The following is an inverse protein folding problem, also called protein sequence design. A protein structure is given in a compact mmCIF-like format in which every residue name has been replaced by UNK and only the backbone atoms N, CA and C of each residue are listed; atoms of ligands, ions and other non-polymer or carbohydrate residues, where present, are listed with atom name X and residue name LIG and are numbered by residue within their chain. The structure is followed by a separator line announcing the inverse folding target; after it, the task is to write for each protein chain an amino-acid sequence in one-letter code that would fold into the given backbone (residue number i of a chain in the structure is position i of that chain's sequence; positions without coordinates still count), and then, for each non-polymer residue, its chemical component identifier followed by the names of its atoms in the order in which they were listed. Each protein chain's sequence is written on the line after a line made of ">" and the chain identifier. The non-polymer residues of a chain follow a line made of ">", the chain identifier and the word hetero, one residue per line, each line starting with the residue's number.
data_IF_007967026869
#
_entry.id   IF_007967026869
#
_cell.length_a   1.000
_cell.length_b   1.000
_cell.length_c   1.000
_cell.angle_alpha   90.00
_cell.angle_beta   90.00
_cell.angle_gamma   90.00
#
_symmetry.space_group_name_H-M   'P 1'
#
loop_
_entity.id
_entity.type
_entity.pdbx_description
1 polymer ?
#
# COMPACT_ATOMS: atom_id res chain seq x y z
N UNK A 1 -10.64 22.37 -20.48
CA UNK A 1 -10.85 22.17 -21.66
C UNK A 1 -12.09 21.53 -21.69
N UNK A 2 -12.18 20.46 -21.29
CA UNK A 2 -13.31 19.49 -20.78
C UNK A 2 -14.39 20.09 -20.64
N UNK A 3 -14.42 21.23 -19.52
CA UNK A 3 -15.36 21.86 -19.10
C UNK A 3 -15.83 23.11 -19.71
N UNK A 4 -15.22 23.63 -21.03
CA UNK A 4 -15.38 24.70 -22.02
C UNK A 4 -14.24 25.86 -21.62
N UNK A 5 -13.68 25.36 -20.72
CA UNK A 5 -12.60 26.47 -20.36
C UNK A 5 -10.92 26.25 -21.24
N UNK A 6 -10.88 27.23 -21.93
CA UNK A 6 -9.24 27.18 -22.69
C UNK A 6 -8.35 27.66 -21.89
N UNK A 7 -8.39 28.74 -20.91
CA UNK A 7 -7.76 28.84 -19.92
C UNK A 7 -6.20 28.20 -19.78
N UNK A 8 -5.17 28.87 -20.15
CA UNK A 8 -3.69 28.38 -20.00
C UNK A 8 -3.92 27.82 -18.43
N UNK A 9 -3.06 26.26 -18.18
CA UNK A 9 -3.28 26.26 -17.08
C UNK A 9 -2.33 26.60 -16.22
N UNK A 10 -1.03 27.17 -16.45
CA UNK A 10 -0.45 28.42 -16.28
C UNK A 10 -1.26 29.54 -15.37
N UNK A 11 -2.29 30.27 -16.18
CA UNK A 11 -3.01 31.32 -15.73
C UNK A 11 -4.05 30.93 -14.56
N UNK A 12 -4.98 29.88 -14.80
CA UNK A 12 -5.62 28.94 -13.71
C UNK A 12 -5.00 28.84 -12.79
N UNK A 13 -3.53 28.67 -12.30
CA UNK A 13 -2.85 28.10 -10.94
C UNK A 13 -2.80 29.43 -10.44
N UNK A 14 -2.06 30.33 -11.26
CA UNK A 14 -1.49 31.83 -11.02
C UNK A 14 -3.12 32.78 -10.54
N UNK A 15 -4.28 32.10 -10.99
CA UNK A 15 -5.46 33.07 -10.67
C UNK A 15 -5.74 32.29 -9.04
N UNK A 16 -5.75 31.19 -9.03
CA UNK A 16 -5.83 30.42 -7.80
C UNK A 16 -5.27 30.92 -6.63
N UNK A 17 -4.06 31.00 -6.86
CA UNK A 17 -3.19 31.32 -5.75
C UNK A 17 -3.39 32.66 -5.68
N UNK A 18 -3.67 33.48 -6.39
CA UNK A 18 -3.91 34.91 -6.12
C UNK A 18 -5.28 35.36 -5.66
N UNK A 19 -5.88 34.25 -5.91
CA UNK A 19 -7.60 34.68 -5.11
C UNK A 19 -7.95 33.54 -4.27
N UNK A 20 -7.04 32.43 -3.37
CA UNK A 20 -7.14 31.97 -2.34
C UNK A 20 -5.95 31.21 -1.61
N UNK A 21 -5.34 31.59 -2.03
CA UNK A 21 -4.01 31.42 -1.46
C UNK A 21 -2.96 32.63 -0.84
N UNK A 22 -3.11 33.17 -1.28
CA UNK A 22 -1.96 34.49 -1.46
C UNK A 22 -2.62 35.04 -0.78
N UNK A 23 -2.14 36.09 0.56
CA UNK A 23 -2.56 37.17 0.98
C UNK A 23 -2.36 38.53 0.17
N UNK A 24 -3.77 39.61 0.14
CA UNK A 24 -3.17 40.82 -0.75
C UNK A 24 -2.21 41.80 -0.78
N UNK A 25 -1.44 41.67 0.09
CA UNK A 25 0.00 42.15 -0.10
C UNK A 25 1.08 41.74 -0.84
N UNK A 26 0.95 40.37 -0.74
CA UNK A 26 1.54 38.89 -1.66
C UNK A 26 1.64 38.62 -3.25
N UNK A 27 2.90 38.71 -3.80
CA UNK A 27 2.88 39.17 -5.31
C UNK A 27 3.38 37.00 -5.75
N UNK A 28 2.32 36.82 -7.06
CA UNK A 28 2.71 35.43 -7.11
C UNK A 28 4.24 35.71 -7.71
N UNK A 29 4.66 36.71 -8.25
CA UNK A 29 5.95 36.47 -8.45
C UNK A 29 7.17 36.27 -7.18
N UNK A 30 6.81 37.05 -6.48
CA UNK A 30 7.22 36.81 -5.38
C UNK A 30 7.65 35.69 -4.56
N UNK A 31 6.25 34.39 -4.49
CA UNK A 31 6.11 32.90 -4.15
C UNK A 31 6.81 32.10 -5.16
N UNK A 32 6.83 32.59 -6.56
CA UNK A 32 8.00 31.71 -7.39
C UNK A 32 9.47 32.24 -7.20
N UNK A 33 9.80 33.45 -6.92
CA UNK A 33 11.02 33.47 -6.53
C UNK A 33 12.03 32.78 -5.62
N UNK A 34 10.62 32.95 -4.24
CA UNK A 34 11.05 32.50 -3.03
C UNK A 34 10.98 30.60 -2.73
N UNK A 35 10.21 30.57 -3.69
CA UNK A 35 10.28 28.95 -3.89
C UNK A 35 9.09 28.51 -2.66
N UNK A 36 8.85 28.87 -1.79
CA UNK A 36 8.02 28.62 -0.42
C UNK A 36 7.18 29.52 -0.42
N UNK A 37 5.94 29.70 -0.08
CA UNK A 37 4.71 30.54 0.68
C UNK A 37 4.35 29.93 2.06
N UNK A 38 4.58 30.67 3.07
CA UNK A 38 4.05 30.36 4.78
C UNK A 38 2.66 31.19 4.96
N UNK A 39 1.83 30.18 4.70
CA UNK A 39 0.37 30.44 5.53
C UNK A 39 -0.12 30.79 7.03
N UNK A 40 0.00 31.96 7.67
CA UNK A 40 -0.17 31.66 8.85
C UNK A 40 -1.30 31.30 9.25
N UNK A 41 -1.47 30.05 9.69
CA UNK A 41 -2.63 29.12 10.16
C UNK A 41 -2.95 29.67 11.54
N UNK A 42 -4.09 30.27 11.72
CA UNK A 42 -4.93 30.45 12.77
C UNK A 42 -5.50 29.85 13.14
N UNK A 43 -5.61 28.20 12.25
CA UNK A 43 -6.16 26.90 13.17
C UNK A 43 -6.27 26.79 15.03
N UNK A 44 -7.56 26.98 15.55
CA UNK A 44 -7.39 26.73 16.99
C UNK A 44 -8.10 25.26 16.86
N UNK A 45 -7.26 24.41 17.57
CA UNK A 45 -7.88 23.17 17.45
C UNK A 45 -9.07 23.52 18.39
N UNK A 46 -9.86 22.34 17.97
CA UNK A 46 -11.38 22.26 19.06
C UNK A 46 -11.20 20.91 19.27
N UNK A 47 -11.22 21.15 20.96
CA UNK A 47 -11.16 20.12 21.58
C UNK A 47 -12.86 18.80 21.44
N UNK A 48 -12.40 17.97 20.75
CA UNK A 48 -13.79 17.21 20.58
C UNK A 48 -13.67 16.19 21.71
N UNK A 49 -14.66 16.55 22.70
CA UNK A 49 -14.36 15.09 23.66
C UNK A 49 -15.27 13.66 23.08
N UNK A 50 -14.73 13.54 22.31
CA UNK A 50 -15.21 11.81 22.03
C UNK A 50 -14.94 11.02 22.91
N UNK A 51 -15.50 9.98 23.09
CA UNK A 51 -16.20 8.58 23.54
C UNK A 51 -15.96 7.60 22.98
N UNK A 52 -15.13 6.85 23.00
CA UNK A 52 -14.10 5.68 22.49
C UNK A 52 -14.75 4.64 22.90
N UNK A 53 -16.06 4.26 23.87
CA UNK A 53 -16.08 3.42 24.87
C UNK A 53 -16.80 2.10 23.80
N UNK A 54 -17.62 2.58 22.82
CA UNK A 54 -18.21 1.97 21.91
C UNK A 54 -17.40 1.70 20.47
N UNK A 55 -16.16 2.39 20.09
CA UNK A 55 -15.16 1.64 19.40
C UNK A 55 -14.39 0.80 20.39
N UNK A 56 -14.17 1.32 21.24
CA UNK A 56 -13.07 -0.32 22.01
C UNK A 56 -13.80 -0.99 22.22
N UNK A 57 -15.21 -1.27 22.25
CA UNK A 57 -16.06 -2.53 23.01
C UNK A 57 -15.99 -2.95 21.42
N UNK A 58 -16.36 -2.44 20.39
CA UNK A 58 -16.37 -3.28 19.39
C UNK A 58 -15.50 -3.87 18.44
N UNK A 59 -14.30 -3.15 19.27
CA UNK A 59 -12.69 -3.44 18.84
C UNK A 59 -11.86 -4.98 19.90
N UNK A 60 -12.62 -4.88 21.07
CA UNK A 60 -12.28 -6.45 21.62
C UNK A 60 -13.35 -7.29 21.62
N UNK A 61 -14.75 -6.85 20.66
CA UNK A 61 -15.85 -8.38 20.92
C UNK A 61 -15.64 -8.60 19.21
N UNK A 62 -14.63 -8.45 18.47
CA UNK A 62 -14.27 -8.94 17.58
C UNK A 62 -13.20 -9.61 17.63
N UNK A 63 -13.48 -11.00 17.81
CA UNK A 63 -12.74 -12.05 17.60
C UNK A 63 -12.65 -12.83 16.71
N UNK A 64 -11.50 -13.23 15.94
CA UNK A 64 -11.54 -13.15 14.94
C UNK A 64 -10.71 -14.70 14.84
N UNK A 65 -11.15 -15.67 14.06
CA UNK A 65 -10.51 -16.89 13.55
C UNK A 65 -9.85 -16.98 12.67
N UNK A 66 -8.69 -16.86 12.30
CA UNK A 66 -7.69 -16.53 11.36
C UNK A 66 -6.18 -15.99 11.56
N UNK A 67 -5.80 -15.07 10.29
CA UNK A 67 -4.92 -14.25 10.62
C UNK A 67 -5.11 -12.73 10.45
N UNK A 68 -4.66 -11.82 11.10
CA UNK A 68 -3.95 -10.14 10.42
C UNK A 68 -3.32 -10.89 9.59
N UNK A 69 -4.15 -9.90 8.55
CA UNK A 69 -3.43 -9.37 7.63
C UNK A 69 -2.93 -8.31 7.41
N UNK A 70 -1.29 -7.63 7.14
CA UNK A 70 -0.88 -6.40 6.69
C UNK A 70 -0.76 -5.79 5.63
N UNK A 71 -1.44 -5.18 4.99
CA UNK A 71 -1.25 -4.80 3.43
C UNK A 71 -0.69 -3.13 3.27
N UNK A 72 0.87 -3.77 2.59
CA UNK A 72 1.75 -2.80 2.91
C UNK A 72 2.42 -2.50 1.36
N UNK A 73 3.23 -1.08 1.57
CA UNK A 73 3.71 -0.78 0.14
C UNK A 73 5.26 -1.05 0.26
N UNK A 74 5.50 -1.83 -0.66
CA UNK A 74 6.99 -1.72 -0.56
C UNK A 74 8.03 -0.27 -1.00
N UNK A 75 9.25 -0.49 -1.32
CA UNK A 75 10.18 0.77 -1.60
C UNK A 75 10.29 0.92 -2.89
N UNK A 76 10.16 -0.36 -3.78
CA UNK A 76 10.62 -0.13 -5.34
C UNK A 76 9.25 0.05 -5.51
N UNK A 77 8.07 -1.03 -5.90
CA UNK A 77 6.89 -0.88 -6.33
C UNK A 77 5.88 0.19 -5.84
N UNK A 78 5.86 0.86 -4.76
CA UNK A 78 4.87 1.23 -3.88
C UNK A 78 3.41 1.03 -4.16
N UNK A 79 2.60 1.37 -4.39
CA UNK A 79 1.25 1.19 -4.32
C UNK A 79 0.66 0.49 -5.99
N UNK A 80 1.89 0.44 -7.16
CA UNK A 80 1.72 -0.01 -8.36
C UNK A 80 1.77 1.05 -9.20
N UNK A 81 1.89 2.11 -8.69
CA UNK A 81 2.33 3.89 -9.73
C UNK A 81 3.24 3.71 -10.64
N UNK A 82 4.30 2.55 -9.77
CA UNK A 82 5.59 2.47 -10.89
C UNK A 82 5.42 0.80 -11.51
N UNK A 83 4.35 0.01 -11.77
CA UNK A 83 4.34 -1.27 -12.01
C UNK A 83 4.82 -1.16 -13.83
N UNK A 84 4.86 -0.09 -14.49
CA UNK A 84 5.16 -0.48 -16.06
C UNK A 84 6.85 0.10 -16.12
N UNK A 85 8.12 -0.10 -14.80
CA UNK A 85 8.62 0.35 -14.71
C UNK A 85 9.57 -1.25 -14.35
N UNK A 86 10.36 -1.61 -15.37
CA UNK A 86 10.78 -3.11 -15.05
C UNK A 86 12.11 -3.43 -14.59
N UNK A 87 12.95 -2.09 -14.37
CA UNK A 87 13.63 -2.23 -13.37
C UNK A 87 13.27 -2.09 -11.91
N UNK A 88 12.51 -1.42 -11.54
CA UNK A 88 11.62 -1.32 -10.16
C UNK A 88 11.20 -2.96 -9.92
N UNK A 89 10.35 -3.73 -10.82
CA UNK A 89 10.19 -4.81 -10.70
C UNK A 89 11.61 -5.93 -10.63
N UNK A 90 12.66 -5.64 -11.33
CA UNK A 90 13.83 -6.27 -10.61
C UNK A 90 14.71 -5.97 -9.44
N UNK A 91 14.43 -4.92 -8.37
CA UNK A 91 14.98 -4.40 -7.69
C UNK A 91 14.51 -5.34 -6.54
N UNK A 92 15.34 -5.87 -5.90
CA UNK A 92 15.43 -7.21 -4.88
C UNK A 92 14.40 -6.13 -3.16
N UNK A 93 13.63 -6.92 -3.10
CA UNK A 93 13.01 -6.19 -1.47
C UNK A 93 14.04 -6.67 -0.53
N UNK A 94 14.86 -5.05 0.14
CA UNK A 94 15.87 -5.04 1.41
C UNK A 94 15.41 -6.63 2.30
N UNK A 95 14.13 -6.90 2.76
CA UNK A 95 14.11 -7.33 3.71
C UNK A 95 14.29 -9.26 2.66
N UNK A 96 13.32 -9.57 1.92
CA UNK A 96 13.30 -10.94 1.46
C UNK A 96 14.37 -11.43 0.21
N UNK A 97 14.69 -10.47 -0.28
CA UNK A 97 15.28 -10.38 -1.66
C UNK A 97 14.50 -11.13 -2.70
N UNK A 98 13.87 -10.92 -2.85
CA UNK A 98 12.66 -11.48 -4.22
C UNK A 98 12.21 -10.07 -5.10
N UNK A 99 12.34 -10.44 -6.00
CA UNK A 99 12.26 -9.61 -7.52
C UNK A 99 10.60 -10.30 -7.88
N UNK A 100 10.54 -9.31 -8.44
CA UNK A 100 8.88 -9.48 -9.65
C UNK A 100 7.92 -9.85 -8.98
N UNK A 101 7.88 -10.62 -8.14
CA UNK A 101 6.71 -11.13 -7.74
C UNK A 101 6.08 -10.56 -6.09
N UNK A 102 4.94 -10.24 -5.81
CA UNK A 102 4.45 -10.41 -4.11
C UNK A 102 4.40 -11.90 -3.43
N UNK A 103 4.32 -11.83 -1.92
CA UNK A 103 4.12 -12.81 -1.55
C UNK A 103 3.68 -12.90 -0.28
N UNK A 104 2.57 -13.74 0.38
CA UNK A 104 2.82 -13.78 1.62
C UNK A 104 3.54 -13.70 2.62
N UNK A 105 3.69 -13.02 3.10
CA UNK A 105 4.85 -12.99 4.28
C UNK A 105 4.59 -13.75 5.76
N UNK A 106 4.61 -15.16 6.70
CA UNK A 106 4.25 -15.42 7.51
C UNK A 106 5.42 -16.06 9.00
N UNK A 107 5.04 -15.65 9.92
CA UNK A 107 5.50 -16.12 11.39
C UNK A 107 6.20 -17.64 10.82
N UNK A 108 7.41 -18.04 10.87
CA UNK A 108 7.91 -19.30 11.19
C UNK A 108 6.98 -20.51 12.16
N UNK A 109 6.53 -20.04 13.55
CA UNK A 109 5.35 -20.72 14.26
C UNK A 109 4.09 -21.08 13.34
N UNK A 110 3.87 -20.07 13.07
CA UNK A 110 2.44 -20.19 11.68
C UNK A 110 2.35 -20.95 11.00
N UNK A 111 3.58 -20.91 9.87
CA UNK A 111 4.11 -21.46 9.01
C UNK A 111 4.19 -23.18 8.88
N UNK A 112 4.69 -23.70 9.97
CA UNK A 112 5.09 -25.14 10.73
C UNK A 112 3.34 -25.77 11.04
N UNK A 113 2.41 -24.49 11.70
CA UNK A 113 1.30 -24.82 12.03
C UNK A 113 0.63 -25.41 10.77
N UNK A 114 0.41 -24.55 9.64
CA UNK A 114 -0.40 -24.82 9.01
C UNK A 114 0.38 -25.79 7.20
N UNK A 115 1.18 -26.44 7.62
CA UNK A 115 2.29 -26.60 6.78
C UNK A 115 3.14 -26.04 5.55
N UNK A 116 3.31 -24.88 5.85
CA UNK A 116 3.76 -24.47 4.91
C UNK A 116 5.49 -24.25 5.05
N UNK A 117 6.51 -24.42 4.21
CA UNK A 117 7.41 -24.49 3.60
C UNK A 117 8.21 -23.62 2.86
N UNK A 118 9.13 -23.02 3.43
CA UNK A 118 10.50 -22.46 2.21
C UNK A 118 11.65 -23.82 2.30
N UNK A 119 12.12 -23.97 0.67
CA UNK A 119 13.28 -24.83 0.75
C UNK A 119 14.18 -25.04 -0.35
N UNK A 120 15.86 -24.88 -0.23
CA UNK A 120 16.19 -24.59 -1.61
C UNK A 120 16.45 -26.02 -2.43
N UNK A 121 16.48 -25.16 -3.39
CA UNK A 121 16.83 -26.17 -4.40
C UNK A 121 18.43 -25.94 -5.17
N UNK A 122 18.60 -27.36 -5.49
CA UNK A 122 20.15 -27.31 -5.52
C UNK A 122 21.06 -26.37 -6.20
N UNK A 123 20.58 -25.57 -7.24
CA UNK A 123 20.70 -24.64 -7.79
C UNK A 123 20.56 -23.49 -6.58
N UNK A 124 20.42 -23.48 -5.49
CA UNK A 124 20.74 -22.23 -4.53
C UNK A 124 19.17 -21.60 -4.42
N UNK A 125 18.90 -21.56 -5.54
CA UNK A 125 17.31 -20.72 -5.34
C UNK A 125 16.08 -21.35 -4.04
N UNK A 126 15.75 -19.53 -3.51
CA UNK A 126 14.31 -20.31 -2.82
C UNK A 126 13.28 -20.90 -3.25
N UNK A 127 12.62 -21.75 -2.97
CA UNK A 127 11.40 -22.21 -3.72
C UNK A 127 10.40 -22.45 -2.09
N UNK A 128 9.15 -22.07 -2.63
CA UNK A 128 8.21 -22.02 -1.27
C UNK A 128 6.99 -22.86 -1.82
N UNK A 129 6.16 -22.94 -1.01
CA UNK A 129 4.37 -23.51 -0.97
C UNK A 129 4.04 -22.35 -1.99
N UNK A 130 2.59 -22.75 -2.13
CA UNK A 130 2.08 -21.60 -2.46
C UNK A 130 0.62 -21.56 -1.66
N UNK A 131 0.21 -19.94 -0.86
CA UNK A 131 -1.09 -20.02 -0.04
C UNK A 131 -2.13 -19.69 -0.48
N UNK A 132 -3.87 -20.00 -0.18
CA UNK A 132 -4.80 -19.18 -1.02
C UNK A 132 -5.04 -18.10 0.40
N UNK A 133 -5.13 -16.89 0.03
CA UNK A 133 -5.66 -16.24 0.90
C UNK A 133 -6.97 -15.60 0.88
N UNK A 134 -7.85 -15.55 1.75
CA UNK A 134 -9.32 -15.51 1.52
C UNK A 134 -9.92 -14.47 2.73
N UNK A 135 -10.69 -13.61 2.13
CA UNK A 135 -11.20 -12.42 2.56
C UNK A 135 -13.08 -12.31 2.76
N UNK A 136 -13.95 -13.05 2.92
CA UNK A 136 -15.25 -12.86 2.33
C UNK A 136 -14.89 -14.02 1.36
N UNK A 137 -15.72 -13.40 -0.09
CA UNK A 137 -15.53 -13.58 -1.41
C UNK A 137 -14.27 -13.22 -2.38
N UNK A 138 -13.21 -12.53 -1.66
CA UNK A 138 -12.19 -11.97 -2.40
C UNK A 138 -10.97 -13.22 -2.29
N UNK A 139 -10.42 -14.03 -2.78
CA UNK A 139 -8.85 -14.81 -3.03
C UNK A 139 -7.84 -14.55 -3.72
N UNK A 140 -6.98 -14.65 -3.16
CA UNK A 140 -5.73 -14.86 -3.79
C UNK A 140 -4.37 -15.58 -3.64
N UNK A 141 -4.07 -16.16 -4.59
CA UNK A 141 -3.09 -17.32 -4.89
C UNK A 141 -1.42 -16.34 -4.38
N UNK A 142 -1.28 -16.89 -3.76
CA UNK A 142 -0.06 -16.24 -3.79
C UNK A 142 1.25 -17.26 -2.85
N UNK A 143 2.75 -17.34 -3.28
CA UNK A 143 3.86 -18.33 -2.96
C UNK A 143 3.97 -17.23 -1.68
N UNK A 144 4.97 -18.28 -0.54
CA UNK A 144 4.87 -17.90 0.70
C UNK A 144 6.47 -17.56 0.98
N UNK A 145 6.90 -16.67 1.67
CA UNK A 145 7.58 -16.54 2.34
C UNK A 145 7.81 -16.64 3.88
N UNK A 146 8.79 -18.12 4.06
CA UNK A 146 8.82 -17.29 5.89
C UNK A 146 9.51 -16.50 6.12
N UNK A 147 8.78 -15.38 7.29
CA UNK A 147 9.95 -14.26 7.90
C UNK A 147 9.98 -14.16 9.18
N UNK A 148 11.70 -14.60 9.34
CA UNK A 148 11.92 -14.85 11.23
C UNK A 148 11.71 -13.26 11.45
N UNK A 149 11.45 -13.65 12.77
CA UNK A 149 10.86 -12.22 13.57
C UNK A 149 9.86 -11.60 13.09
N UNK A 150 8.67 -11.93 12.51
CA UNK A 150 7.15 -11.58 12.06
C UNK A 150 6.25 -12.31 13.83
N UNK A 151 5.60 -11.36 13.45
CA UNK A 151 4.40 -11.63 14.72
C UNK A 151 3.88 -12.61 14.27
N UNK A 152 3.43 -13.86 14.97
CA UNK A 152 2.62 -14.85 14.94
C UNK A 152 0.82 -14.72 15.04
N UNK A 153 0.24 -14.90 14.32
CA UNK A 153 -1.06 -14.33 13.88
C UNK A 153 -1.11 -13.51 12.99
N UNK A 154 -0.14 -13.42 12.24
CA UNK A 154 -0.11 -11.67 11.36
C UNK A 154 0.64 -12.60 9.72
N UNK A 155 0.03 -11.78 9.00
CA UNK A 155 0.52 -12.06 7.53
C UNK A 155 0.74 -10.76 6.72
N UNK A 156 1.64 -10.76 5.64
CA UNK A 156 1.72 -9.58 5.19
C UNK A 156 1.59 -10.14 3.64
N UNK A 157 1.03 -8.63 3.13
CA UNK A 157 1.04 -9.09 1.45
C UNK A 157 1.34 -7.49 1.17
N UNK A 158 2.06 -7.08 0.25
CA UNK A 158 2.54 -5.97 -0.54
C UNK A 158 1.45 -5.46 -1.23
N UNK A 159 1.55 -3.99 -1.74
CA UNK A 159 0.53 -3.66 -2.93
C UNK A 159 1.45 -3.72 -4.35
N UNK A 160 1.54 -3.45 -5.26
CA UNK A 160 1.93 -3.23 -6.58
C UNK A 160 1.92 -4.04 -7.60
N UNK A 161 1.84 -5.06 -7.79
CA UNK A 161 1.69 -6.42 -8.54
C UNK A 161 0.04 -6.55 -8.79
N UNK A 162 0.22 -7.68 -9.89
CA UNK A 162 -0.87 -8.38 -10.45
C UNK A 162 -1.54 -7.06 -11.78
N UNK A 163 -0.76 -6.32 -12.09
CA UNK A 163 -1.66 -5.97 -13.80
C UNK A 163 -1.40 -6.79 -14.76
N UNK A 164 -2.45 -6.73 -15.37
CA UNK A 164 -2.69 -7.34 -16.68
C UNK A 164 -2.90 -6.74 -17.64
N UNK A 165 -2.90 -5.48 -17.39
CA UNK A 165 -3.27 -4.43 -19.38
C UNK A 165 -2.36 -3.29 -19.01
N UNK A 166 -1.18 -3.45 -20.26
CA UNK A 166 -0.93 -2.40 -20.62
C UNK A 166 0.49 -2.35 -20.27
N UNK A 167 0.58 -3.54 -19.91
CA UNK A 167 2.49 -4.00 -19.62
C UNK A 167 2.76 -5.31 -20.69
N UNK A 168 4.15 -5.52 -20.88
CA UNK A 168 4.92 -6.60 -21.36
C UNK A 168 3.82 -8.16 -21.13
N UNK A 169 3.98 -9.23 -21.49
CA UNK A 169 3.57 -10.37 -20.80
C UNK A 169 4.62 -10.85 -19.60
N UNK A 170 5.43 -10.21 -19.71
CA UNK A 170 6.86 -10.57 -18.98
C UNK A 170 6.54 -9.82 -17.61
N UNK A 171 5.89 -8.76 -17.64
CA UNK A 171 5.81 -8.04 -16.41
C UNK A 171 4.27 -7.81 -15.71
N UNK A 172 3.70 -8.74 -16.20
CA UNK A 172 2.17 -9.11 -15.77
C UNK A 172 2.75 -10.41 -14.58
N UNK A 173 3.03 -10.17 -13.40
CA UNK A 173 3.53 -11.24 -12.23
C UNK A 173 2.55 -10.39 -11.46
N UNK A 174 2.96 -11.61 -10.26
CA UNK A 174 2.28 -11.49 -9.18
C UNK A 174 0.59 -11.26 -8.85
N UNK A 175 -0.06 -10.97 -7.96
CA UNK A 175 -1.28 -11.22 -7.64
C UNK A 175 -1.80 -9.86 -7.06
N UNK A 176 -3.12 -9.27 -7.24
CA UNK A 176 -3.72 -7.71 -7.33
C UNK A 176 -3.86 -7.55 -5.48
N UNK A 177 -3.81 -7.28 -4.64
CA UNK A 177 -3.57 -7.42 -3.40
C UNK A 177 -4.63 -6.37 -2.74
N UNK A 178 -4.88 -5.56 -3.60
CA UNK A 178 -6.45 -4.25 -3.59
C UNK A 178 -7.24 -5.40 -3.26
N UNK A 179 -7.12 -6.30 -4.18
CA UNK A 179 -8.80 -7.29 -3.96
C UNK A 179 -9.63 -7.56 -2.96
N UNK A 180 -8.22 -7.71 -1.70
CA UNK A 180 -8.46 -7.91 -0.17
C UNK A 180 -8.36 -6.54 0.57
N UNK A 181 -7.93 -5.29 0.09
CA UNK A 181 -8.08 -4.06 0.48
C UNK A 181 -9.92 -3.46 0.82
N UNK A 182 -10.05 -3.71 2.13
CA UNK A 182 -11.64 -3.20 2.36
C UNK A 182 -11.43 -2.00 3.71
N UNK A 183 -12.80 -1.29 3.22
CA UNK A 183 -13.07 -0.41 4.45
C UNK A 183 -11.97 0.83 4.77
N UNK A 184 -11.16 0.77 3.35
CA UNK A 184 -9.66 2.11 3.58
C UNK A 184 -9.11 1.72 4.46
N UNK A 185 -9.32 0.18 5.02
CA UNK A 185 -8.07 0.03 6.25
C UNK A 185 -6.98 -1.34 5.40
N UNK A 186 -5.45 -0.84 5.96
CA UNK A 186 -4.70 -2.07 5.38
C UNK A 186 -4.36 -3.14 6.48
N UNK A 187 -5.32 -3.10 7.51
CA UNK A 187 -5.44 -4.76 8.35
C UNK A 187 -6.35 -4.59 8.16
N UNK A 188 -6.65 -6.46 7.64
CA UNK A 188 -7.68 -6.86 7.45
C UNK A 188 -7.50 -8.51 7.78
N UNK A 189 -8.66 -9.40 8.23
CA UNK A 189 -8.65 -10.47 8.99
C UNK A 189 -9.02 -11.56 7.44
N UNK A 190 -8.20 -12.50 7.85
CA UNK A 190 -8.37 -13.84 6.47
C UNK A 190 -8.29 -14.64 6.83
N UNK A 191 -8.33 -15.81 5.94
CA UNK A 191 -8.40 -16.99 6.41
C UNK A 191 -7.23 -17.76 4.91
N UNK A 192 -6.46 -18.63 5.87
CA UNK A 192 -5.46 -19.30 4.79
C UNK A 192 -5.50 -20.82 4.68
#
# INVERSE_FOLDING_TARGET
>A
KWSGNNTPLYDVLKDNWNSSVLESNFSWNKAIHDGVYSVKDNFKPKLVNVDFSNSIKNLIDNEFEGFELCLYSKIGMGDGQQANNPWLQEFPDPISRVSWDNYLTISKKDAELIGLKNYNESNGALNSNYAIVSSGDSQLKLPVIIQPGQTNGTVGISFGYGRTKGLKAEMMTGSNAFKLYKNFSKIQDVKI
#
